data_IF_288191988836
#
_entry.id   IF_288191988836
#
_cell.length_a   1.000
_cell.length_b   1.000
_cell.length_c   1.000
_cell.angle_alpha   90.00
_cell.angle_beta   90.00
_cell.angle_gamma   90.00
#
_symmetry.space_group_name_H-M   'P 1'
#
loop_
_entity.id
_entity.type
_entity.pdbx_description
1 polymer ?
#
# COMPACT_ATOMS: atom_id res chain seq x y z
N UNK A 1 17.62 7.65 -30.58
CA UNK A 1 15.72 8.21 -30.38
C UNK A 1 15.24 6.80 -30.64
N UNK A 2 15.05 5.80 -29.51
CA UNK A 2 14.36 4.35 -29.57
C UNK A 2 13.01 5.04 -29.64
N UNK A 3 12.24 4.93 -30.67
CA UNK A 3 10.41 5.39 -30.70
C UNK A 3 9.82 4.17 -29.65
N UNK A 4 9.09 4.64 -28.95
CA UNK A 4 7.89 5.04 -28.10
C UNK A 4 7.09 3.66 -28.54
N UNK A 5 7.56 2.12 -27.97
CA UNK A 5 6.36 1.34 -28.64
C UNK A 5 5.20 0.50 -27.50
N UNK A 6 4.89 1.45 -26.58
CA UNK A 6 4.00 1.20 -26.02
C UNK A 6 2.44 1.51 -26.49
N UNK A 7 1.13 0.50 -26.99
CA UNK A 7 0.53 0.75 -27.48
C UNK A 7 -0.38 1.86 -26.57
N UNK A 8 -1.26 2.38 -27.17
CA UNK A 8 -2.65 3.33 -26.79
C UNK A 8 -4.04 3.08 -27.10
N UNK A 9 -5.02 3.50 -25.84
CA UNK A 9 -6.17 3.36 -26.38
C UNK A 9 -6.77 4.80 -25.91
N UNK A 10 -7.74 5.94 -26.71
CA UNK A 10 -7.91 6.85 -25.89
C UNK A 10 -9.76 6.25 -25.86
N UNK A 11 -10.62 6.75 -24.90
CA UNK A 11 -12.05 6.50 -25.08
C UNK A 11 -12.34 6.71 -23.35
N UNK A 12 -14.36 6.80 -23.92
CA UNK A 12 -15.02 7.54 -22.43
C UNK A 12 -15.23 5.53 -22.21
N UNK A 13 -14.93 5.94 -20.71
CA UNK A 13 -15.32 4.87 -19.78
C UNK A 13 -16.87 4.60 -19.81
N UNK A 14 -17.14 3.71 -20.11
CA UNK A 14 -18.60 3.32 -20.26
C UNK A 14 -18.89 2.51 -19.23
N UNK A 15 -18.46 1.47 -18.22
CA UNK A 15 -18.66 0.96 -17.03
C UNK A 15 -17.64 0.52 -16.52
N UNK A 16 -17.14 0.57 -14.93
CA UNK A 16 -16.70 -0.03 -14.61
C UNK A 16 -17.25 -1.36 -14.21
N UNK A 17 -16.49 -2.47 -14.63
CA UNK A 17 -17.55 -4.34 -14.59
C UNK A 17 -16.54 -4.45 -13.33
N UNK A 18 -15.43 -4.23 -12.58
CA UNK A 18 -15.01 -4.56 -11.10
C UNK A 18 -14.13 -3.58 -10.76
N UNK A 19 -14.01 -3.58 -9.39
CA UNK A 19 -12.93 -2.79 -9.21
C UNK A 19 -12.73 -3.36 -8.02
N UNK A 20 -11.51 -3.61 -6.96
CA UNK A 20 -11.04 -3.70 -6.12
C UNK A 20 -10.35 -2.19 -5.15
N UNK A 21 -10.49 -2.10 -4.44
CA UNK A 21 -10.60 -0.81 -3.39
C UNK A 21 -9.05 -1.20 -2.87
N UNK A 22 -8.72 -1.96 -2.27
CA UNK A 22 -7.66 -1.69 -1.73
C UNK A 22 -6.53 -2.06 -2.36
N UNK A 23 -6.11 -2.59 -3.75
CA UNK A 23 -5.44 -2.60 -4.84
C UNK A 23 -5.24 -1.31 -5.94
N UNK A 24 -6.70 -0.58 -6.02
CA UNK A 24 -6.90 0.25 -6.47
C UNK A 24 -7.24 -0.63 -7.91
N UNK A 25 -7.21 -2.09 -8.22
CA UNK A 25 -7.02 -2.79 -9.34
C UNK A 25 -8.96 -2.41 -10.18
N UNK A 26 -8.84 -2.12 -11.33
CA UNK A 26 -10.19 -1.97 -12.06
C UNK A 26 -10.26 -3.07 -13.44
N UNK A 27 -11.26 -3.60 -13.48
CA UNK A 27 -11.71 -4.27 -14.99
C UNK A 27 -12.64 -3.09 -15.58
N UNK A 28 -12.52 -2.38 -16.47
CA UNK A 28 -13.76 -1.53 -17.47
C UNK A 28 -14.25 -1.68 -19.19
N UNK A 29 -14.64 -1.44 -19.21
CA UNK A 29 -15.12 -1.38 -20.66
C UNK A 29 -15.10 -0.03 -21.14
N UNK A 30 -14.54 0.40 -22.39
CA UNK A 30 -14.33 1.58 -22.58
C UNK A 30 -14.51 1.94 -23.93
N UNK A 31 -15.54 2.52 -24.75
CA UNK A 31 -16.06 2.84 -25.64
C UNK A 31 -14.83 3.56 -26.61
N UNK A 32 -14.45 3.17 -27.47
CA UNK A 32 -13.17 3.74 -27.88
C UNK A 32 -13.52 4.60 -29.03
N UNK A 33 -12.40 5.55 -28.87
CA UNK A 33 -12.52 7.35 -30.07
C UNK A 33 -11.06 6.64 -30.77
N UNK A 34 -9.74 6.09 -30.22
CA UNK A 34 -9.03 6.29 -30.90
C UNK A 34 -8.04 5.37 -30.18
N UNK A 35 -7.17 4.03 -30.90
CA UNK A 35 -5.77 3.53 -30.45
C UNK A 35 -4.91 3.35 -31.91
N UNK A 36 -3.91 3.14 -30.99
CA UNK A 36 -2.76 2.87 -31.60
C UNK A 36 -2.52 1.38 -32.32
N UNK A 37 -3.34 0.37 -32.52
CA UNK A 37 -3.24 -1.32 -32.94
C UNK A 37 -4.75 -1.26 -33.88
N UNK A 38 -4.80 -2.25 -34.70
CA UNK A 38 -5.85 -3.05 -35.16
C UNK A 38 -6.89 -3.64 -34.08
N UNK A 39 -7.93 -3.06 -34.16
CA UNK A 39 -8.82 -3.61 -33.10
C UNK A 39 -10.36 -3.34 -33.71
N UNK A 40 -10.93 -4.60 -33.88
CA UNK A 40 -11.96 -4.27 -34.96
C UNK A 40 -13.50 -3.91 -33.94
N UNK A 41 -13.55 -3.40 -33.08
CA UNK A 41 -14.83 -3.22 -32.55
C UNK A 41 -14.82 -2.16 -31.62
N UNK A 42 -16.11 -1.41 -31.22
CA UNK A 42 -15.99 -0.05 -31.23
C UNK A 42 -16.35 0.33 -29.48
N UNK A 43 -15.45 -0.84 -28.78
CA UNK A 43 -15.56 -0.94 -27.52
C UNK A 43 -14.22 -1.90 -27.01
N UNK A 44 -13.70 -1.83 -25.98
CA UNK A 44 -12.48 -2.85 -25.79
C UNK A 44 -12.60 -2.69 -23.97
N UNK A 45 -12.22 -3.78 -23.40
CA UNK A 45 -12.38 -3.64 -21.74
C UNK A 45 -10.71 -3.60 -21.63
N UNK A 46 -10.77 -3.29 -20.47
CA UNK A 46 -9.23 -2.44 -20.16
C UNK A 46 -8.77 -3.00 -18.76
N UNK A 47 -7.65 -3.66 -18.21
CA UNK A 47 -7.74 -3.86 -16.93
C UNK A 47 -5.85 -2.80 -16.30
N UNK A 48 -6.59 -2.76 -15.28
CA UNK A 48 -5.23 -2.37 -14.17
C UNK A 48 -4.97 -1.68 -13.53
N UNK A 49 -4.41 -1.11 -12.91
CA UNK A 49 -4.04 -0.16 -11.56
C UNK A 49 -4.79 0.87 -11.77
N UNK A 50 -5.93 1.68 -11.92
CA UNK A 50 -6.46 3.03 -12.05
C UNK A 50 -7.20 3.75 -11.28
N UNK A 51 -6.24 4.00 -10.41
CA UNK A 51 -6.62 4.79 -9.22
C UNK A 51 -7.49 6.06 -9.85
N UNK A 52 -8.64 6.42 -9.04
CA UNK A 52 -9.57 8.05 -9.61
C UNK A 52 -10.03 7.72 -10.65
N UNK A 53 -10.27 6.39 -11.77
CA UNK A 53 -10.89 6.64 -13.08
C UNK A 53 -13.12 6.62 -12.07
N UNK A 54 -13.11 6.91 -13.16
CA UNK A 54 -14.67 7.65 -12.90
C UNK A 54 -14.75 7.19 -14.40
N UNK A 55 -16.93 6.77 -14.24
CA UNK A 55 -17.12 6.57 -15.55
C UNK A 55 -17.73 7.56 -16.48
N UNK A 56 -18.29 7.67 -17.70
CA UNK A 56 -18.52 8.87 -18.62
C UNK A 56 -17.37 9.73 -18.54
N UNK A 57 -16.41 9.70 -18.26
CA UNK A 57 -14.89 10.83 -18.81
C UNK A 57 -14.24 9.69 -19.70
N UNK A 58 -13.57 10.17 -20.79
CA UNK A 58 -12.33 10.05 -21.18
C UNK A 58 -10.83 10.14 -20.54
N UNK A 59 -10.47 8.86 -21.04
CA UNK A 59 -8.98 8.86 -20.68
C UNK A 59 -8.31 8.20 -21.63
N UNK A 60 -6.73 8.35 -21.79
CA UNK A 60 -5.87 7.96 -22.78
C UNK A 60 -5.04 6.95 -21.68
N UNK A 61 -5.38 5.49 -21.79
CA UNK A 61 -4.48 4.57 -21.55
C UNK A 61 -2.98 3.91 -22.31
N UNK A 62 -2.29 3.81 -21.83
CA UNK A 62 -1.15 3.02 -22.53
C UNK A 62 -0.65 1.64 -21.47
N UNK A 63 -0.51 0.90 -22.96
CA UNK A 63 -0.16 -0.56 -22.22
C UNK A 63 -0.09 -1.37 -23.12
N UNK A 64 -0.41 -2.60 -22.97
CA UNK A 64 -0.61 -3.84 -24.02
C UNK A 64 -1.68 -4.34 -24.38
N UNK A 65 -1.99 -4.89 -25.44
CA UNK A 65 -2.99 -5.81 -25.60
C UNK A 65 -2.82 -7.23 -25.35
N UNK A 66 -3.70 -7.68 -24.60
CA UNK A 66 -3.44 -9.11 -23.73
C UNK A 66 -4.68 -10.07 -24.26
N UNK A 67 -4.32 -11.34 -24.72
CA UNK A 67 -5.68 -12.39 -24.61
C UNK A 67 -5.51 -12.64 -23.08
N UNK A 68 -6.93 -12.87 -22.61
CA UNK A 68 -7.37 -13.89 -21.82
C UNK A 68 -7.78 -15.34 -22.07
N UNK A 69 -7.53 -16.61 -21.38
CA UNK A 69 -8.26 -17.59 -22.17
C UNK A 69 -9.99 -17.63 -22.38
N UNK A 70 -10.22 -16.91 -21.03
CA UNK A 70 -12.08 -17.19 -20.85
C UNK A 70 -12.25 -15.72 -21.74
N UNK A 71 -12.08 -14.78 -21.44
CA UNK A 71 -12.70 -12.99 -21.78
C UNK A 71 -11.97 -12.76 -23.13
N UNK A 72 -11.35 -13.26 -24.23
CA UNK A 72 -10.53 -12.95 -25.08
C UNK A 72 -9.86 -11.76 -25.15
N UNK A 73 -9.26 -11.05 -26.64
CA UNK A 73 -8.77 -9.61 -26.55
C UNK A 73 -8.72 -8.62 -25.33
N UNK A 74 -8.04 -8.08 -24.27
CA UNK A 74 -8.31 -7.40 -23.62
C UNK A 74 -6.82 -6.45 -23.61
N UNK A 75 -7.26 -4.88 -23.21
CA UNK A 75 -6.22 -3.74 -22.62
C UNK A 75 -5.66 -3.80 -21.28
N UNK A 76 -4.08 -4.23 -21.11
CA UNK A 76 -3.77 -4.24 -19.98
C UNK A 76 -3.08 -3.26 -19.85
N UNK A 77 -3.44 -1.99 -19.22
CA UNK A 77 -2.81 -0.53 -18.90
C UNK A 77 -1.86 -0.53 -17.88
N UNK A 78 -0.67 0.16 -18.08
CA UNK A 78 0.19 0.44 -17.29
C UNK A 78 0.39 1.31 -16.93
N UNK A 79 -0.81 2.61 -17.26
CA UNK A 79 -0.52 3.91 -16.87
C UNK A 79 -1.97 4.00 -17.56
N UNK A 80 -2.12 5.58 -17.25
CA UNK A 80 -3.31 6.50 -17.94
C UNK A 80 -3.33 7.73 -17.59
N UNK A 81 -3.94 8.49 -18.53
CA UNK A 81 -4.08 9.79 -18.21
C UNK A 81 -5.95 10.74 -18.51
N UNK A 82 -6.10 11.36 -17.95
CA UNK A 82 -7.24 11.81 -18.56
C UNK A 82 -7.51 12.58 -19.98
N UNK A 83 -7.85 12.68 -20.83
CA UNK A 83 -7.74 12.65 -21.76
C UNK A 83 -8.16 14.24 -22.13
N UNK A 84 -7.24 14.92 -22.66
CA UNK A 84 -7.81 16.55 -22.74
C UNK A 84 -8.24 16.93 -23.49
N UNK A 85 -9.96 16.73 -23.15
CA UNK A 85 -11.09 17.52 -23.85
C UNK A 85 -11.09 18.75 -22.93
N UNK A 86 -10.68 19.54 -24.09
CA UNK A 86 -10.97 21.18 -23.73
C UNK A 86 -11.95 21.51 -23.16
N UNK A 87 -12.20 21.91 -22.03
CA UNK A 87 -13.54 22.85 -21.35
C UNK A 87 -14.92 21.95 -21.33
N UNK A 88 -15.01 20.76 -20.90
CA UNK A 88 -16.22 20.27 -21.24
C UNK A 88 -16.71 20.06 -19.43
N UNK A 89 -18.09 21.31 -19.13
CA UNK A 89 -18.48 21.58 -17.82
C UNK A 89 -19.41 19.93 -17.38
N UNK A 90 -19.76 19.22 -18.58
CA UNK A 90 -20.35 18.23 -18.17
C UNK A 90 -19.22 16.88 -17.08
N UNK A 91 -18.49 17.09 -17.89
CA UNK A 91 -17.11 16.18 -17.34
C UNK A 91 -16.68 16.34 -16.28
N UNK A 92 -16.68 18.33 -15.65
CA UNK A 92 -16.18 18.27 -14.26
C UNK A 92 -17.37 17.79 -13.43
N UNK A 93 -18.88 18.03 -13.87
CA UNK A 93 -19.74 17.70 -13.23
C UNK A 93 -20.00 15.98 -12.79
N UNK A 94 -19.50 14.85 -13.98
CA UNK A 94 -19.15 13.55 -13.34
C UNK A 94 -17.90 13.76 -12.65
N UNK A 95 -17.34 14.35 -12.65
CA UNK A 95 -15.66 14.16 -11.56
C UNK A 95 -16.50 14.02 -10.00
N UNK A 96 -17.28 15.41 -9.90
CA UNK A 96 -17.20 15.92 -8.75
C UNK A 96 -17.90 14.92 -8.14
N UNK A 97 -19.10 14.26 -9.14
CA UNK A 97 -20.01 13.16 -8.45
C UNK A 97 -19.39 11.69 -7.87
N UNK A 98 -18.79 11.61 -9.38
CA UNK A 98 -17.31 10.13 -9.02
C UNK A 98 -16.86 10.25 -7.47
N UNK A 99 -16.42 11.00 -7.21
CA UNK A 99 -15.71 11.83 -6.07
C UNK A 99 -16.36 10.98 -4.89
N UNK A 100 -18.22 11.02 -4.72
CA UNK A 100 -18.93 10.87 -3.63
C UNK A 100 -18.49 11.59 -2.25
N UNK A 101 -18.61 12.62 -3.01
CA UNK A 101 -18.35 13.73 -2.08
C UNK A 101 -19.65 14.36 -1.14
N UNK A 102 -18.87 14.62 0.38
CA UNK A 102 -20.11 14.69 1.20
C UNK A 102 -21.07 15.86 1.19
N UNK A 103 -22.64 15.82 0.48
CA UNK A 103 -23.46 16.98 -0.09
C UNK A 103 -23.14 17.07 -1.12
N UNK A 104 -22.41 16.64 -2.00
CA UNK A 104 -22.64 17.20 -3.21
C UNK A 104 -23.02 15.37 -4.52
N UNK A 105 -24.81 15.74 -4.76
CA UNK A 105 -24.99 14.81 -5.59
C UNK A 105 -24.98 15.56 -7.20
N UNK A 106 -25.62 15.47 -7.99
CA UNK A 106 -25.32 15.51 -9.45
C UNK A 106 -25.89 16.67 -9.67
N UNK A 107 -27.14 17.51 -8.68
CA UNK A 107 -27.74 18.99 -9.17
C UNK A 107 -27.12 19.26 -8.32
N UNK A 108 -26.34 18.97 -6.94
CA UNK A 108 -25.43 20.39 -6.41
C UNK A 108 -23.83 20.10 -7.11
N UNK A 109 -23.26 19.31 -7.68
CA UNK A 109 -22.28 19.73 -8.68
C UNK A 109 -22.58 20.33 -9.82
N UNK A 110 -23.92 20.11 -10.44
CA UNK A 110 -24.29 21.11 -11.50
C UNK A 110 -24.14 22.98 -11.47
N UNK A 111 -24.79 23.20 -9.88
CA UNK A 111 -24.52 23.85 -9.49
C UNK A 111 -22.96 24.57 -8.96
N UNK A 112 -22.48 23.80 -8.64
CA UNK A 112 -21.24 24.62 -8.28
C UNK A 112 -20.57 24.62 -9.92
N UNK A 113 -20.45 23.69 -10.69
CA UNK A 113 -19.93 24.17 -12.14
C UNK A 113 -20.36 25.04 -12.49
N UNK A 114 -21.83 25.53 -12.80
CA UNK A 114 -22.53 26.82 -13.39
C UNK A 114 -22.08 28.08 -12.75
N UNK A 115 -21.43 27.96 -11.41
CA UNK A 115 -20.75 29.15 -10.65
C UNK A 115 -19.42 29.53 -10.82
N UNK A 116 -18.32 28.28 -10.73
CA UNK A 116 -17.18 27.94 -10.31
C UNK A 116 -16.68 28.08 -12.34
N UNK A 117 -17.50 27.38 -13.15
CA UNK A 117 -17.31 27.26 -14.25
C UNK A 117 -16.12 25.80 -14.37
N UNK A 118 -15.78 25.32 -15.32
CA UNK A 118 -14.51 24.65 -15.46
C UNK A 118 -13.55 24.34 -15.05
N UNK A 119 -12.98 25.16 -13.89
CA UNK A 119 -11.66 25.38 -12.99
C UNK A 119 -12.84 25.08 -11.90
N UNK A 120 -13.79 24.68 -11.51
CA UNK A 120 -14.60 24.49 -9.93
C UNK A 120 -13.60 24.19 -9.20
N UNK A 121 -13.09 22.39 -9.79
CA UNK A 121 -12.02 21.91 -8.64
C UNK A 121 -10.66 22.39 -8.39
N UNK A 122 -10.21 23.11 -9.37
CA UNK A 122 -8.94 24.30 -8.93
C UNK A 122 -9.11 25.31 -8.06
N UNK A 123 -10.56 25.83 -8.09
CA UNK A 123 -11.02 26.98 -7.57
C UNK A 123 -11.57 26.29 -5.78
N UNK A 124 -12.14 25.24 -5.62
CA UNK A 124 -12.30 24.89 -4.81
C UNK A 124 -11.16 24.66 -3.65
N UNK A 125 -10.46 23.73 -4.47
CA UNK A 125 -9.00 23.39 -3.75
C UNK A 125 -8.07 24.86 -3.46
N UNK A 126 -7.70 26.18 -3.84
CA UNK A 126 -7.28 26.80 -3.52
C UNK A 126 -8.12 27.99 -2.60
N UNK A 127 -9.49 28.32 -3.20
CA UNK A 127 -10.25 29.33 -2.11
C UNK A 127 -10.87 28.56 -1.18
N UNK A 128 -10.98 28.39 0.28
CA UNK A 128 -11.73 27.89 1.11
C UNK A 128 -13.11 28.44 1.32
N UNK A 129 -13.34 29.90 0.45
CA UNK A 129 -14.79 30.25 0.73
C UNK A 129 -15.16 29.77 -0.74
N UNK A 130 -15.18 29.23 -1.45
CA UNK A 130 -15.70 29.42 -3.16
C UNK A 130 -16.98 28.30 -3.25
N UNK A 131 -17.21 27.44 -2.33
CA UNK A 131 -18.73 26.93 -1.93
C UNK A 131 -19.34 27.51 -1.13
N UNK A 132 -18.86 28.94 -0.14
CA UNK A 132 -20.28 29.66 -0.04
C UNK A 132 -21.07 29.86 -0.60
N UNK A 133 -22.48 30.05 0.04
CA UNK A 133 -23.59 29.67 -0.43
C UNK A 133 -24.21 28.87 -1.20
N UNK A 134 -23.34 27.69 -1.48
CA UNK A 134 -24.24 26.29 -1.39
C UNK A 134 -24.61 25.81 -0.08
N UNK A 135 -25.60 25.19 -0.29
CA UNK A 135 -26.05 24.06 0.84
C UNK A 135 -25.45 22.99 1.82
N UNK A 136 -24.01 23.17 1.62
CA UNK A 136 -23.07 22.54 2.72
C UNK A 136 -22.32 22.86 3.59
N UNK A 137 -22.14 22.87 4.71
CA UNK A 137 -22.07 23.10 6.46
C UNK A 137 -20.76 23.20 6.23
N UNK A 138 -19.86 23.94 6.64
CA UNK A 138 -18.34 24.58 6.89
C UNK A 138 -17.47 23.40 7.46
N UNK A 139 -17.83 22.46 7.96
CA UNK A 139 -16.98 21.38 8.42
C UNK A 139 -17.56 20.27 6.70
N UNK A 140 -18.19 19.97 6.12
CA UNK A 140 -18.27 19.27 4.51
C UNK A 140 -17.69 19.99 3.60
N UNK A 141 -17.70 21.55 3.99
CA UNK A 141 -16.71 22.03 3.00
C UNK A 141 -14.94 22.27 2.65
N UNK A 142 -14.90 21.62 4.71
CA UNK A 142 -13.25 21.37 4.16
C UNK A 142 -13.02 19.69 4.02
N UNK A 143 -13.81 19.06 4.43
CA UNK A 143 -13.93 17.78 4.26
C UNK A 143 -13.77 17.42 2.79
N UNK A 144 -14.61 18.28 1.73
CA UNK A 144 -14.74 18.13 0.16
C UNK A 144 -12.93 18.94 -0.58
N UNK A 145 -13.19 19.74 0.11
CA UNK A 145 -11.23 20.45 -0.45
C UNK A 145 -10.58 19.37 0.11
N UNK A 146 -10.27 18.77 1.55
CA UNK A 146 -9.36 17.78 1.71
C UNK A 146 -9.33 16.79 0.41
N UNK A 147 -10.73 16.28 0.55
CA UNK A 147 -10.37 15.22 -0.54
C UNK A 147 -10.31 15.32 -2.07
N UNK A 148 -10.92 16.49 -2.70
CA UNK A 148 -10.54 16.79 -3.47
C UNK A 148 -8.82 17.47 -3.88
N UNK A 149 -7.91 17.76 -2.68
CA UNK A 149 -6.53 18.05 -2.19
C UNK A 149 -5.54 16.20 -2.62
N UNK A 150 -6.24 15.29 -1.80
CA UNK A 150 -5.82 14.62 -1.96
C UNK A 150 -5.64 13.87 -3.48
N UNK A 151 -7.16 13.67 -4.10
CA UNK A 151 -7.36 13.20 -5.39
C UNK A 151 -5.88 14.18 -6.44
N UNK A 152 -6.33 15.31 -6.44
CA UNK A 152 -5.45 15.72 -7.08
C UNK A 152 -3.57 15.51 -7.19
N UNK A 153 -3.34 15.63 -5.99
CA UNK A 153 -2.11 15.16 -5.04
C UNK A 153 -1.45 13.88 -5.61
N UNK A 154 -2.48 13.19 -5.39
CA UNK A 154 -2.52 11.60 -5.93
C UNK A 154 -2.10 11.42 -7.28
N UNK A 155 -2.98 12.33 -8.27
CA UNK A 155 -2.48 11.93 -9.48
C UNK A 155 -1.42 12.54 -10.33
N UNK A 156 -0.81 13.74 -9.41
CA UNK A 156 0.29 14.72 -9.63
C UNK A 156 1.53 12.83 -9.38
N UNK A 157 1.36 12.39 -8.38
CA UNK A 157 2.99 11.11 -7.56
C UNK A 157 2.56 10.39 -9.26
N UNK A 158 1.16 10.19 -9.48
CA UNK A 158 0.57 8.69 -10.65
C UNK A 158 1.45 9.12 -11.83
N UNK A 159 1.07 10.46 -12.13
CA UNK A 159 1.94 10.97 -13.34
C UNK A 159 3.43 10.84 -13.28
N UNK A 160 3.99 11.48 -12.01
CA UNK A 160 5.32 11.32 -11.68
C UNK A 160 5.97 10.24 -11.97
N UNK A 161 5.38 9.31 -10.96
CA UNK A 161 5.60 7.68 -11.41
C UNK A 161 5.93 7.20 -12.59
N UNK A 162 4.96 6.90 -13.46
CA UNK A 162 4.49 6.74 -14.54
C UNK A 162 5.70 7.16 -15.75
N UNK A 163 6.37 8.61 -15.70
CA UNK A 163 7.14 9.37 -16.27
C UNK A 163 8.49 8.41 -16.11
N UNK A 164 8.59 7.45 -14.92
CA UNK A 164 9.62 6.72 -14.18
C UNK A 164 9.16 5.56 -14.84
N UNK A 165 8.38 5.20 -15.40
CA UNK A 165 8.02 3.48 -15.79
C UNK A 165 7.78 2.69 -14.67
N UNK A 166 7.40 3.40 -13.70
CA UNK A 166 6.98 2.48 -12.26
C UNK A 166 5.45 2.28 -11.98
N UNK A 167 5.22 1.17 -11.37
CA UNK A 167 4.02 0.68 -11.05
C UNK A 167 3.12 1.89 -10.46
N UNK A 168 1.95 1.74 -10.80
CA UNK A 168 0.54 2.69 -10.29
C UNK A 168 0.80 2.29 -8.96
N UNK A 169 0.65 1.09 -8.57
CA UNK A 169 0.59 0.36 -7.08
C UNK A 169 1.74 0.86 -6.71
N UNK A 170 2.91 1.32 -6.45
CA UNK A 170 4.05 1.60 -6.37
C UNK A 170 4.10 3.25 -5.78
N UNK A 171 3.50 3.81 -7.03
CA UNK A 171 2.95 5.43 -6.65
C UNK A 171 2.24 5.63 -6.14
N UNK A 172 1.22 4.79 -5.22
CA UNK A 172 0.15 4.78 -4.49
C UNK A 172 0.77 4.54 -3.17
N UNK A 173 1.36 3.94 -3.05
CA UNK A 173 2.23 3.31 -1.50
C UNK A 173 3.43 4.34 -1.44
N UNK A 174 3.69 4.70 -2.27
CA UNK A 174 4.33 5.92 -1.95
C UNK A 174 3.83 6.96 -1.31
N UNK A 175 2.82 7.63 -2.43
CA UNK A 175 1.45 8.70 -1.91
C UNK A 175 1.40 8.32 -0.05
N UNK A 176 1.05 7.14 -0.17
CA UNK A 176 0.30 6.98 0.90
C UNK A 176 1.34 7.11 2.30
N UNK A 177 2.95 7.04 2.01
CA UNK A 177 3.87 7.14 2.97
C UNK A 177 4.43 8.58 2.84
N UNK A 178 4.36 9.38 2.25
CA UNK A 178 5.18 10.62 1.50
C UNK A 178 4.47 11.45 1.00
N UNK A 179 3.20 11.46 0.79
CA UNK A 179 2.24 12.27 0.10
C UNK A 179 3.16 12.98 -1.25
N UNK A 180 2.70 14.37 -1.67
CA UNK A 180 3.36 14.87 -2.90
C UNK A 180 5.04 14.86 -2.39
N UNK A 181 4.93 14.84 -1.00
CA UNK A 181 7.06 14.42 -1.25
C UNK A 181 7.76 13.28 -2.03
N UNK A 182 6.83 12.33 -2.05
CA UNK A 182 7.20 11.20 -3.26
C UNK A 182 7.82 11.95 -4.72
N UNK A 183 7.13 12.79 -5.03
CA UNK A 183 7.90 13.53 -6.05
C UNK A 183 9.10 13.54 -6.13
N UNK A 184 10.02 14.52 -4.86
CA UNK A 184 10.60 15.50 -4.99
C UNK A 184 11.74 14.22 -4.57
N UNK A 185 11.21 12.82 -3.87
CA UNK A 185 12.27 11.74 -3.45
C UNK A 185 12.52 11.13 -4.77
N UNK A 186 11.63 10.87 -5.90
CA UNK A 186 11.70 10.20 -6.89
C UNK A 186 12.29 11.33 -7.93
N UNK A 187 12.56 12.33 -7.87
CA UNK A 187 13.30 13.43 -8.96
C UNK A 187 14.97 13.76 -7.94
N UNK A 188 15.33 13.17 -6.86
CA UNK A 188 16.29 13.57 -6.25
C UNK A 188 17.05 11.95 -6.16
N UNK A 189 16.57 11.33 -5.56
CA UNK A 189 17.20 9.89 -5.42
C UNK A 189 16.01 8.99 -5.47
N UNK A 190 15.54 8.02 -6.38
CA UNK A 190 14.60 6.93 -6.17
C UNK A 190 15.24 5.80 -5.47
N UNK A 191 16.14 5.68 -4.95
CA UNK A 191 16.96 4.43 -4.37
C UNK A 191 16.43 4.33 -2.76
N UNK A 192 15.64 5.84 -2.42
CA UNK A 192 15.52 6.03 -1.01
C UNK A 192 13.69 4.98 -0.78
N UNK A 193 12.88 4.91 -1.88
CA UNK A 193 12.10 4.31 -1.63
C UNK A 193 12.23 2.68 -1.49
N UNK A 194 13.29 2.19 -1.50
CA UNK A 194 13.71 0.69 -1.71
C UNK A 194 13.43 0.27 0.15
N UNK A 195 12.61 -0.61 0.39
CA UNK A 195 12.46 -1.09 1.65
C UNK A 195 11.95 -0.47 2.27
N UNK A 196 11.16 0.61 1.60
CA UNK A 196 9.89 1.75 2.58
C UNK A 196 8.55 1.21 1.61
N UNK A 197 8.49 1.50 0.34
CA UNK A 197 7.43 0.82 -0.39
C UNK A 197 7.62 -0.68 -0.65
N UNK A 198 6.68 -0.90 -0.67
CA UNK A 198 6.25 -1.92 -0.97
C UNK A 198 6.34 -2.79 -2.55
N UNK A 199 6.49 -3.82 -2.64
CA UNK A 199 6.82 -3.66 -4.67
C UNK A 199 7.77 -3.20 -5.61
N UNK A 200 8.34 -2.94 -4.90
CA UNK A 200 9.75 -1.94 -5.49
C UNK A 200 10.89 -3.02 -5.81
N UNK A 201 11.15 -2.94 -6.52
CA UNK A 201 12.63 -3.98 -7.06
C UNK A 201 13.53 -3.00 -6.82
N UNK A 202 15.19 -3.28 -6.71
CA UNK A 202 16.05 -2.30 -6.71
C UNK A 202 16.28 -2.96 -8.88
N UNK A 203 16.12 -3.50 -9.66
CA UNK A 203 16.16 -3.94 -10.59
C UNK A 203 15.28 -2.84 -11.18
N UNK A 204 14.02 -2.54 -11.31
CA UNK A 204 12.75 -1.65 -11.59
C UNK A 204 13.30 -0.37 -11.39
N UNK A 205 14.15 0.47 -10.20
CA UNK A 205 14.57 1.36 -10.05
C UNK A 205 16.24 2.13 -10.56
N UNK A 206 16.91 0.30 -10.87
CA UNK A 206 17.82 0.59 -11.53
C UNK A 206 17.40 1.21 -12.57
N UNK A 207 16.99 0.51 -13.84
CA UNK A 207 16.80 0.60 -15.14
C UNK A 207 15.51 1.53 -14.93
N UNK A 208 14.79 2.34 -14.58
CA UNK A 208 13.84 3.58 -14.47
C UNK A 208 15.14 4.64 -14.38
N UNK A 209 15.96 4.65 -13.49
CA UNK A 209 17.15 5.96 -13.66
C UNK A 209 18.11 6.05 -14.34
N UNK A 210 18.63 4.55 -15.58
CA UNK A 210 19.03 4.90 -16.59
C UNK A 210 18.11 5.21 -17.59
N UNK A 211 17.36 5.11 -17.60
CA UNK A 211 16.12 5.61 -18.40
C UNK A 211 15.41 7.00 -18.61
N UNK A 212 15.62 7.22 -17.66
CA UNK A 212 15.21 8.93 -17.20
C UNK A 212 16.59 9.95 -17.29
N UNK A 213 17.79 9.08 -16.66
CA UNK A 213 18.64 9.96 -17.04
C UNK A 213 19.24 10.77 -15.57
N UNK A 214 18.69 10.01 -14.51
CA UNK A 214 19.09 10.75 -13.80
C UNK A 214 20.30 10.39 -12.67
N UNK A 215 21.09 11.55 -12.39
CA UNK A 215 22.40 11.07 -12.05
C UNK A 215 22.39 11.02 -10.14
N UNK A 216 21.94 9.51 -9.86
CA UNK A 216 22.17 9.22 -8.64
C UNK A 216 23.77 9.08 -8.44
N UNK A 217 24.81 9.28 -7.27
CA UNK A 217 25.66 8.84 -6.45
C UNK A 217 26.28 7.32 -6.74
N UNK A 218 27.01 6.90 -6.68
CA UNK A 218 27.46 5.11 -6.70
C UNK A 218 27.14 4.55 -5.24
N UNK A 219 27.52 5.28 -4.40
CA UNK A 219 27.32 5.55 -3.10
C UNK A 219 25.54 5.25 -2.68
N UNK A 220 24.79 6.22 -3.32
CA UNK A 220 23.76 6.32 -2.91
C UNK A 220 23.03 4.90 -3.44
N UNK A 221 23.12 4.42 -4.90
CA UNK A 221 22.75 3.91 -5.50
C UNK A 221 23.11 1.90 -4.51
N UNK A 222 24.55 2.15 -4.29
CA UNK A 222 25.06 1.15 -2.92
C UNK A 222 23.98 1.06 -2.07
N UNK A 223 24.14 1.98 -1.22
CA UNK A 223 23.21 2.05 -0.46
C UNK A 223 21.93 1.98 -0.63
N UNK A 224 21.19 2.20 -1.65
CA UNK A 224 19.90 1.43 -2.11
C UNK A 224 19.21 0.14 -2.22
N UNK A 225 21.19 -0.48 -3.06
CA UNK A 225 20.64 -1.99 -2.83
C UNK A 225 21.15 -2.42 -2.13
N UNK A 226 21.85 -2.06 -0.36
CA UNK A 226 22.06 -2.73 0.36
C UNK A 226 20.41 -2.86 1.28
N UNK A 227 19.78 -1.34 1.43
CA UNK A 227 18.57 -1.01 2.20
C UNK A 227 17.66 -2.47 1.59
N UNK A 228 17.75 -3.08 0.52
CA UNK A 228 16.75 -3.51 -0.31
C UNK A 228 17.00 -4.94 -0.04
N UNK A 229 18.07 -5.53 -0.39
CA UNK A 229 18.41 -6.43 0.02
C UNK A 229 18.69 -7.16 1.37
N UNK A 230 18.84 -6.17 2.24
CA UNK A 230 18.38 -6.70 3.75
C UNK A 230 17.41 -6.89 3.78
N UNK A 231 16.45 -6.04 3.89
CA UNK A 231 14.60 -6.13 3.60
C UNK A 231 14.16 -7.06 3.15
N UNK A 232 14.77 -7.75 1.50
CA UNK A 232 14.04 -9.03 1.00
C UNK A 232 14.51 -10.22 2.35
N UNK A 233 15.80 -10.45 2.40
CA UNK A 233 17.04 -11.66 3.04
C UNK A 233 15.66 -11.66 4.72
N UNK A 234 15.31 -10.64 5.55
CA UNK A 234 14.52 -10.23 6.50
C UNK A 234 13.15 -10.87 5.96
N UNK A 235 12.64 -10.76 5.00
CA UNK A 235 11.04 -11.11 4.48
C UNK A 235 11.05 -12.57 4.44
N UNK A 236 12.14 -13.05 3.72
CA UNK A 236 12.41 -14.10 2.93
C UNK A 236 12.53 -15.44 4.19
N UNK A 237 13.20 -14.68 5.12
CA UNK A 237 13.52 -16.00 5.70
C UNK A 237 13.13 -15.68 7.03
N UNK A 238 12.52 -15.04 7.46
CA UNK A 238 11.38 -14.72 8.69
C UNK A 238 12.57 -14.68 9.67
N UNK A 239 13.71 -14.08 9.54
CA UNK A 239 14.56 -13.74 10.49
C UNK A 239 15.30 -12.45 10.50
N UNK A 240 14.80 -12.06 12.16
CA UNK A 240 14.85 -10.67 12.25
C UNK A 240 16.83 -10.10 12.09
N UNK A 241 17.64 -11.37 12.18
CA UNK A 241 18.90 -10.94 12.01
C UNK A 241 19.62 -11.61 11.12
N UNK A 242 20.81 -11.26 10.11
CA UNK A 242 20.70 -11.53 9.25
C UNK A 242 22.24 -11.36 9.01
N UNK A 243 23.47 -12.67 8.63
CA UNK A 243 25.04 -12.78 8.73
C UNK A 243 25.38 -11.18 7.38
N UNK A 244 26.20 -10.53 7.91
CA UNK A 244 27.01 -9.19 7.21
C UNK A 244 27.17 -9.79 5.90
N UNK A 245 28.18 -10.97 5.89
CA UNK A 245 28.61 -11.31 4.57
C UNK A 245 27.64 -11.82 3.45
N UNK A 246 26.34 -12.12 4.02
CA UNK A 246 25.60 -12.57 3.30
C UNK A 246 24.80 -11.52 2.49
N UNK A 247 24.99 -10.21 3.11
CA UNK A 247 24.15 -9.08 2.89
C UNK A 247 25.08 -8.25 1.77
N UNK A 248 26.49 -8.27 1.93
CA UNK A 248 27.50 -8.18 1.42
C UNK A 248 27.55 -8.57 -0.32
N UNK A 249 27.48 -10.02 -0.22
CA UNK A 249 27.64 -11.18 -1.31
C UNK A 249 26.32 -10.47 -2.24
N UNK A 250 24.90 -10.56 -1.64
CA UNK A 250 23.93 -10.74 -2.17
C UNK A 250 23.77 -9.10 -2.95
N UNK A 251 24.44 -8.08 -2.17
CA UNK A 251 24.41 -6.78 -2.96
C UNK A 251 25.25 -6.57 -4.30
N UNK A 252 26.36 -7.23 -3.71
CA UNK A 252 27.27 -7.11 -5.17
C UNK A 252 26.34 -8.02 -6.12
N UNK A 253 25.89 -8.88 -6.00
CA UNK A 253 25.12 -9.81 -6.89
C UNK A 253 24.14 -8.89 -7.86
N UNK A 254 23.51 -8.31 -7.04
CA UNK A 254 22.12 -7.56 -7.25
C UNK A 254 22.78 -6.18 -8.13
N UNK A 255 24.08 -5.57 -7.61
CA UNK A 255 24.47 -4.38 -8.43
C UNK A 255 25.17 -4.77 -9.87
N UNK A 256 25.72 -5.95 -9.76
CA UNK A 256 26.53 -6.60 -11.19
C UNK A 256 25.41 -6.86 -12.30
N UNK A 257 24.39 -7.68 -11.76
CA UNK A 257 23.48 -8.16 -12.56
C UNK A 257 22.57 -7.00 -13.36
N UNK A 258 22.52 -6.24 -13.52
CA UNK A 258 21.95 -5.29 -14.44
C UNK A 258 23.14 -4.22 -14.93
N UNK A 259 24.41 -4.14 -14.64
CA UNK A 259 25.91 -3.29 -14.75
C UNK A 259 26.67 -4.51 -15.93
N UNK A 260 26.99 -5.67 -15.87
CA UNK A 260 27.87 -6.33 -16.01
C UNK A 260 29.40 -6.22 -15.19
N UNK A 261 29.12 -5.32 -14.30
CA UNK A 261 30.05 -4.77 -13.66
C UNK A 261 30.97 -5.37 -12.39
N UNK A 262 32.12 -5.83 -12.14
CA UNK A 262 32.33 -6.44 -10.76
C UNK A 262 32.16 -5.31 -9.83
N UNK A 263 31.61 -4.59 -8.74
CA UNK A 263 31.54 -3.60 -7.92
C UNK A 263 32.73 -4.18 -6.48
N UNK A 264 33.31 -3.05 -6.38
CA UNK A 264 34.13 -3.00 -5.34
C UNK A 264 33.68 -3.47 -3.79
N UNK A 265 33.78 -4.58 -3.29
CA UNK A 265 33.55 -5.38 -2.30
C UNK A 265 33.81 -4.42 -1.20
N UNK A 266 35.22 -3.63 -0.81
CA UNK A 266 35.65 -2.76 -0.21
C UNK A 266 34.93 -1.44 -0.18
N UNK A 267 33.77 -0.97 -1.15
CA UNK A 267 32.95 0.31 -1.44
C UNK A 267 31.80 -0.17 -0.76
N UNK A 268 31.35 -1.01 -1.54
CA UNK A 268 29.83 -2.59 -0.39
C UNK A 268 29.78 -1.89 0.91
N UNK A 269 31.07 -2.58 1.84
CA UNK A 269 30.93 -2.42 3.02
C UNK A 269 31.08 -0.97 3.61
N UNK A 270 32.31 -0.53 2.94
CA UNK A 270 32.12 1.02 3.30
C UNK A 270 30.61 1.72 3.73
N UNK A 271 29.87 1.78 2.19
CA UNK A 271 28.37 2.21 2.31
C UNK A 271 27.52 1.17 3.55
N UNK A 272 27.94 -0.18 3.95
CA UNK A 272 26.94 -0.72 4.80
C UNK A 272 27.65 -0.14 6.13
N UNK A 273 28.78 0.43 6.38
CA UNK A 273 28.99 0.76 7.57
C UNK A 273 28.62 2.78 7.73
N UNK A 274 28.67 3.62 6.51
CA UNK A 274 28.51 4.61 6.39
C UNK A 274 26.84 4.81 6.46
N UNK A 275 25.93 3.65 6.66
CA UNK A 275 24.61 3.82 6.84
C UNK A 275 24.14 3.49 8.29
N UNK A 276 25.58 3.03 9.16
CA UNK A 276 25.42 2.77 10.12
C UNK A 276 24.57 3.78 11.40
N UNK A 277 23.48 3.25 12.31
CA UNK A 277 22.91 3.92 13.17
C UNK A 277 21.54 4.71 12.08
N UNK A 278 21.83 5.35 10.92
CA UNK A 278 20.89 5.96 10.18
C UNK A 278 19.49 4.53 9.50
N UNK A 279 20.08 3.41 9.05
CA UNK A 279 19.22 2.13 9.10
C UNK A 279 19.40 1.22 9.10
N UNK A 280 21.20 0.88 9.13
CA UNK A 280 21.77 -0.67 9.80
C UNK A 280 21.53 -0.57 11.48
N UNK A 281 21.41 -1.55 12.13
CA UNK A 281 22.07 -2.25 13.20
C UNK A 281 22.80 -3.31 13.43
N UNK A 282 23.72 -3.47 14.47
CA UNK A 282 25.22 -4.94 14.09
C UNK A 282 25.12 -5.28 15.44
N UNK A 283 25.05 -6.86 15.52
CA UNK A 283 25.18 -7.41 16.05
C UNK A 283 26.64 -8.31 15.85
N UNK A 284 27.69 -8.02 16.36
CA UNK A 284 28.98 -8.57 15.71
C UNK A 284 28.76 -9.14 14.10
N UNK A 285 29.15 -10.09 13.79
CA UNK A 285 28.86 -10.29 12.23
C UNK A 285 27.52 -10.65 11.40
N UNK A 286 26.76 -9.84 12.70
CA UNK A 286 25.20 -10.17 11.92
C UNK A 286 24.40 -8.31 11.81
N UNK A 287 23.56 -8.23 11.32
CA UNK A 287 23.03 -7.19 10.90
C UNK A 287 21.83 -7.26 10.42
N UNK A 288 20.61 -5.59 11.03
CA UNK A 288 19.56 -6.14 11.03
C UNK A 288 19.02 -4.48 10.31
N UNK A 289 17.66 -4.19 9.42
CA UNK A 289 17.42 -2.96 9.94
C UNK A 289 16.62 -2.06 11.07
N UNK A 290 17.14 -0.78 11.25
CA UNK A 290 16.95 -0.31 12.44
C UNK A 290 15.25 -0.33 12.67
N UNK A 291 14.27 -0.08 11.71
CA UNK A 291 13.34 -0.80 12.06
C UNK A 291 12.55 -2.11 12.87
N UNK A 292 13.17 -3.10 12.21
CA UNK A 292 13.38 -4.36 12.64
C UNK A 292 13.87 -4.38 14.74
N UNK A 293 14.93 -3.71 14.44
CA UNK A 293 15.21 -3.63 15.49
C UNK A 293 14.46 -2.84 16.63
N UNK A 294 13.66 -1.66 16.39
CA UNK A 294 12.79 -0.95 17.24
C UNK A 294 11.55 -1.92 17.42
N UNK A 295 11.28 -2.62 16.24
CA UNK A 295 10.01 -3.29 16.86
C UNK A 295 10.37 -3.95 17.60
N UNK A 296 11.24 -5.44 17.98
CA UNK A 296 11.84 -6.07 18.41
C UNK A 296 11.45 -5.49 19.91
N UNK A 297 12.60 -4.48 19.97
CA UNK A 297 12.75 -3.60 21.28
C UNK A 297 11.06 -3.32 21.63
N UNK A 298 10.57 -2.70 20.79
CA UNK A 298 9.04 -2.01 21.15
C UNK A 298 7.97 -3.34 21.75
N UNK A 299 8.48 -4.75 21.03
CA UNK A 299 7.28 -5.69 21.40
C UNK A 299 8.13 -6.21 22.78
N UNK A 300 9.31 -6.37 22.82
CA UNK A 300 9.95 -7.00 24.42
C UNK A 300 8.98 -6.45 25.28
N UNK A 301 9.72 -4.65 25.24
CA UNK A 301 8.83 -3.77 26.04
C UNK A 301 7.79 -3.82 26.83
N UNK A 302 7.09 -4.06 25.70
CA UNK A 302 5.78 -3.99 26.00
C UNK A 302 5.00 -5.36 26.70
N UNK A 303 5.95 -6.58 25.96
CA UNK A 303 5.22 -7.14 26.74
C UNK A 303 5.95 -7.48 28.44
N UNK A 304 7.11 -7.02 28.74
CA UNK A 304 7.45 -6.43 30.20
C UNK A 304 6.64 -5.71 31.09
N UNK A 305 6.40 -4.79 30.15
CA UNK A 305 4.90 -3.85 30.62
C UNK A 305 3.50 -4.73 30.82
N UNK A 306 3.51 -4.86 30.31
CA UNK A 306 2.16 -6.37 30.54
C UNK A 306 2.23 -7.29 31.59
N UNK A 307 3.49 -7.79 31.56
CA UNK A 307 3.49 -8.84 32.45
C UNK A 307 3.67 -8.87 34.01
N UNK A 308 2.43 -8.69 34.38
CA UNK A 308 2.66 -7.93 36.03
C UNK A 308 1.12 -9.37 36.25
N UNK A 309 1.21 -9.61 37.58
CA UNK A 309 0.17 -10.53 38.21
C UNK A 309 -0.91 -9.66 38.40
N UNK A 310 -2.60 -10.22 38.14
CA UNK A 310 -3.64 -9.43 38.74
C UNK A 310 -3.94 -10.18 40.09
N UNK A 311 -4.20 -9.59 41.08
CA UNK A 311 -4.76 -9.99 42.27
C UNK A 311 -5.56 -10.39 42.48
N UNK A 312 -6.31 -11.87 42.51
CA UNK A 312 -7.33 -12.82 42.03
C UNK A 312 -7.44 -13.92 42.85
N UNK A 313 -8.92 -13.87 43.94
CA UNK A 313 -9.41 -14.72 44.78
C UNK A 313 -9.61 -16.47 44.09
N UNK A 314 -8.47 -17.20 44.28
CA UNK A 314 -8.48 -18.23 43.96
C UNK A 314 -9.49 -19.16 43.80
N UNK A 315 -10.35 -19.04 45.09
CA UNK A 315 -11.03 -19.65 45.64
C UNK A 315 -12.40 -19.44 45.08
N UNK A 316 -12.39 -18.12 44.75
CA UNK A 316 -13.72 -17.58 43.81
C UNK A 316 -13.73 -18.01 42.18
N UNK A 317 -12.27 -17.76 41.71
CA UNK A 317 -12.03 -18.22 40.07
C UNK A 317 -12.60 -20.02 40.28
N UNK A 318 -11.69 -20.54 41.05
CA UNK A 318 -12.39 -21.90 41.43
C UNK A 318 -14.09 -22.57 41.09
N UNK A 319 -14.59 -21.42 42.23
CA UNK A 319 -15.83 -21.87 41.92
C UNK A 319 -16.85 -21.45 40.70
N UNK A 320 -16.34 -20.30 40.22
CA UNK A 320 -16.54 -19.45 39.34
C UNK A 320 -15.95 -20.91 37.85
N UNK A 321 -15.19 -21.33 37.46
CA UNK A 321 -15.03 -22.45 36.82
C UNK A 321 -15.79 -23.57 37.14
N UNK A 322 -16.32 -24.07 38.24
CA UNK A 322 -17.18 -25.15 38.27
C UNK A 322 -18.69 -24.73 37.96
N UNK A 323 -19.10 -23.60 38.14
CA UNK A 323 -20.30 -23.05 37.74
C UNK A 323 -20.33 -23.16 36.28
N UNK A 324 -19.14 -22.60 35.66
CA UNK A 324 -19.01 -22.97 34.18
C UNK A 324 -19.28 -24.14 33.68
N UNK A 325 -18.63 -25.11 34.34
CA UNK A 325 -18.61 -26.93 33.62
C UNK A 325 -20.15 -27.05 34.05
N UNK A 326 -20.57 -26.61 35.06
CA UNK A 326 -22.29 -26.92 35.42
C UNK A 326 -23.09 -26.56 34.14
N UNK A 327 -22.97 -25.58 33.88
CA UNK A 327 -23.56 -24.71 33.13
C UNK A 327 -23.62 -24.87 31.44
N UNK A 328 -22.23 -25.45 31.35
CA UNK A 328 -21.99 -26.15 29.91
C UNK A 328 -22.03 -27.17 29.57
N UNK A 329 -22.66 -27.92 30.25
CA UNK A 329 -22.54 -29.56 30.29
C UNK A 329 -21.30 -29.97 30.07
N UNK A 330 -19.99 -29.58 30.46
CA UNK A 330 -18.87 -30.14 30.24
C UNK A 330 -17.43 -30.72 31.58
N UNK A 331 -17.25 -30.97 30.81
CA UNK A 331 -15.86 -30.88 32.15
C UNK A 331 -14.55 -30.65 31.76
N UNK A 332 -13.82 -29.81 32.27
CA UNK A 332 -12.13 -29.15 32.05
C UNK A 332 -11.42 -30.32 33.05
N UNK A 333 -10.88 -30.71 31.49
CA UNK A 333 -8.90 -30.97 32.17
C UNK A 333 -7.93 -30.31 33.00
N UNK A 334 -7.35 -31.13 33.84
CA UNK A 334 -6.50 -30.05 34.88
C UNK A 334 -5.95 -28.82 33.86
N UNK A 335 -5.44 -29.44 32.98
CA UNK A 335 -4.38 -28.60 31.99
C UNK A 335 -5.50 -27.22 31.26
N UNK A 336 -6.36 -27.97 31.08
CA UNK A 336 -7.18 -25.92 30.72
C UNK A 336 -7.97 -25.61 32.12
N UNK A 337 -7.80 -26.01 33.15
CA UNK A 337 -8.00 -25.40 34.28
C UNK A 337 -7.37 -24.66 35.00
N UNK A 338 -6.25 -25.15 34.76
CA UNK A 338 -4.66 -24.12 34.48
C UNK A 338 -4.88 -23.41 33.99
N UNK A 339 -4.75 -23.48 32.57
CA UNK A 339 -5.31 -22.09 31.19
C UNK A 339 -6.17 -21.09 31.61
N UNK A 340 -7.17 -21.43 31.89
CA UNK A 340 -7.96 -20.25 32.97
C UNK A 340 -7.70 -19.70 34.00
N UNK A 341 -7.35 -20.27 34.97
CA UNK A 341 -6.74 -20.10 36.09
C UNK A 341 -5.46 -18.69 35.79
N UNK A 342 -4.45 -18.98 34.70
CA UNK A 342 -3.65 -18.39 34.35
C UNK A 342 -4.18 -16.76 33.45
N UNK A 343 -5.08 -17.31 32.88
CA UNK A 343 -5.86 -16.06 32.16
C UNK A 343 -6.15 -15.17 33.07
N UNK A 344 -6.54 -15.66 33.98
CA UNK A 344 -7.47 -14.55 34.87
C UNK A 344 -5.96 -13.90 35.97
N UNK A 345 -5.22 -14.66 35.96
CA UNK A 345 -3.84 -14.70 37.02
C UNK A 345 -2.62 -13.82 36.27
N UNK A 346 -2.49 -13.69 35.25
CA UNK A 346 -1.26 -12.83 34.49
C UNK A 346 -2.15 -12.35 33.26
N UNK A 347 -1.30 -10.69 33.27
CA UNK A 347 -2.41 -10.38 31.98
C UNK A 347 -1.94 -10.71 30.43
N UNK A 348 -0.59 -11.54 30.27
CA UNK A 348 -0.40 -12.15 29.48
C UNK A 348 0.16 -13.82 29.75
N UNK A 349 -1.09 -14.16 28.80
CA UNK A 349 -0.93 -15.90 28.86
C UNK A 349 -0.93 -16.58 27.47
N UNK A 350 0.15 -17.26 27.20
CA UNK A 350 0.12 -18.02 25.95
C UNK A 350 -0.48 -19.71 26.16
N UNK A 351 -1.54 -19.57 25.54
CA UNK A 351 -2.03 -21.47 25.32
C UNK A 351 -1.49 -21.77 23.92
N UNK A 352 -0.51 -23.23 24.43
CA UNK A 352 -0.16 -24.10 22.65
C UNK A 352 -0.81 -24.85 22.96
N UNK A 353 -0.90 -25.56 21.68
CA UNK A 353 -1.77 -26.98 21.60
C UNK A 353 -1.29 -27.53 19.91
N UNK A 354 -1.16 -29.05 20.29
CA UNK A 354 -1.16 -29.69 18.43
C UNK A 354 -2.31 -29.04 17.80
N UNK A 355 -2.42 -29.89 16.64
CA UNK A 355 -3.59 -29.70 15.49
C UNK A 355 -4.49 -30.28 15.70
N UNK A 356 -4.38 -31.52 17.10
CA UNK A 356 -5.25 -32.78 16.98
C UNK A 356 -5.86 -32.08 18.44
N UNK A 357 -5.13 -31.49 19.32
CA UNK A 357 -5.74 -30.73 20.59
C UNK A 357 -6.69 -29.59 20.42
N UNK A 358 -6.28 -28.90 19.45
CA UNK A 358 -7.15 -27.40 18.92
C UNK A 358 -8.61 -27.89 17.85
N UNK A 359 -8.43 -28.66 17.38
CA UNK A 359 -9.63 -29.09 16.76
C UNK A 359 -10.78 -30.13 17.71
N UNK A 360 -10.39 -30.72 19.31
CA UNK A 360 -11.18 -31.14 20.05
C UNK A 360 -12.10 -30.01 20.44
N UNK A 361 -13.80 -30.64 20.98
CA UNK A 361 -14.70 -29.27 21.38
C UNK A 361 -14.20 -29.09 22.79
N UNK A 362 -12.93 -29.19 23.13
CA UNK A 362 -12.38 -29.17 24.53
C UNK A 362 -11.78 -27.93 24.78
N UNK A 363 -11.59 -27.16 23.42
CA UNK A 363 -11.11 -26.02 23.79
C UNK A 363 -11.58 -24.76 23.21
N UNK A 364 -12.89 -24.53 22.75
CA UNK A 364 -13.95 -24.14 22.52
C UNK A 364 -14.82 -23.44 23.91
N UNK A 365 -14.85 -23.81 25.01
CA UNK A 365 -15.00 -23.48 26.23
C UNK A 365 -14.32 -22.39 26.54
N UNK A 366 -12.93 -22.52 26.72
CA UNK A 366 -11.79 -21.64 27.00
C UNK A 366 -12.27 -20.27 26.67
N UNK A 367 -12.45 -19.79 25.09
CA UNK A 367 -13.10 -18.38 24.17
C UNK A 367 -14.44 -18.39 24.32
N UNK A 368 -15.18 -18.99 25.35
CA UNK A 368 -16.90 -18.89 25.95
C UNK A 368 -16.86 -18.27 27.50
N UNK A 369 -15.61 -18.99 27.67
CA UNK A 369 -15.97 -18.31 29.34
C UNK A 369 -14.61 -17.26 29.93
N UNK A 370 -13.93 -16.56 29.00
CA UNK A 370 -13.42 -15.27 28.69
C UNK A 370 -14.22 -14.38 28.35
N UNK A 371 -15.73 -14.21 27.69
CA UNK A 371 -16.24 -13.08 27.03
C UNK A 371 -17.26 -12.76 28.56
N UNK A 372 -17.29 -13.55 29.52
CA UNK A 372 -18.25 -13.49 30.44
C UNK A 372 -17.70 -12.58 31.37
N UNK A 373 -16.57 -12.67 31.55
CA UNK A 373 -16.25 -12.07 32.71
C UNK A 373 -15.01 -10.58 32.15
N UNK A 374 -15.01 -9.84 30.68
CA UNK A 374 -14.57 -9.36 29.81
C UNK A 374 -15.29 -7.63 30.09
N UNK A 375 -16.94 -7.92 31.25
CA UNK A 375 -17.65 -6.07 31.18
C UNK A 375 -17.28 -6.07 32.46
#
# INVERSE_FOLDING_TARGET
MEENNDKYVVGKVKKIIFRNLKDQFFIISVDITEISFDFSTDDITITGTLPGLAEGLTYKFYGELTTHPKYGRQFKAKTFEPASEPDDPKAVVKFLVSRELPGIGEKTAQKIVDKLGVNAVDEIINDPNSLNGFKINPERRKEIRNKLTEDVELNQVLLAFSRFHISQSAAIDAYNIYGLDAINILNDNPYYFLGRVARLSFSQIDQSCKLTQISVSEEERISGALKWVASEMILRSGSTLIEKERVLRNTAWVLGENSGAIVDEELIEKCLNDNDEEYFFFQGESVTTLDYATYEKEISSNLIKLNHQIESDEDQLSQEIQNFEKKADLKLDPFQKSAVKAAFQDNVSIITGDQEQERRPSFRPLLRFLPIFIN
#
